data_IF_157042819038
#
_entry.id   IF_157042819038
#
_cell.length_a   1.000
_cell.length_b   1.000
_cell.length_c   1.000
_cell.angle_alpha   90.00
_cell.angle_beta   90.00
_cell.angle_gamma   90.00
#
_symmetry.space_group_name_H-M   'P 1'
#
loop_
_entity.id
_entity.type
_entity.pdbx_description
1 polymer ?
#
# COMPACT_ATOMS: atom_id res chain seq x y z
N UNK A 1 28.54 -3.99 -74.40
CA UNK A 1 28.07 -4.77 -73.15
C UNK A 1 26.71 -4.70 -72.62
N UNK A 2 25.61 -5.21 -73.03
CA UNK A 2 24.39 -4.68 -73.09
C UNK A 2 23.87 -5.12 -71.88
N UNK A 3 22.76 -4.27 -70.93
CA UNK A 3 22.72 -4.83 -69.43
C UNK A 3 21.81 -5.42 -69.49
N UNK A 4 21.63 -6.19 -70.32
CA UNK A 4 20.72 -7.40 -70.22
C UNK A 4 21.24 -8.59 -69.28
N UNK A 5 22.34 -8.80 -69.24
CA UNK A 5 22.99 -9.92 -68.60
C UNK A 5 22.96 -10.02 -67.39
N UNK A 6 22.40 -9.08 -66.21
CA UNK A 6 22.30 -9.28 -64.96
C UNK A 6 20.91 -9.90 -64.37
N UNK A 7 19.54 -9.77 -66.14
CA UNK A 7 18.50 -10.64 -65.78
C UNK A 7 18.27 -11.87 -65.65
N UNK A 8 19.80 -13.14 -66.27
CA UNK A 8 19.57 -13.49 -66.91
C UNK A 8 20.40 -15.00 -65.87
N UNK A 9 21.35 -14.40 -65.16
CA UNK A 9 21.89 -14.86 -64.00
C UNK A 9 21.50 -15.98 -63.13
N UNK A 10 21.02 -17.19 -63.09
CA UNK A 10 20.23 -18.13 -61.84
C UNK A 10 21.19 -18.97 -61.04
N UNK A 11 22.45 -18.62 -60.86
CA UNK A 11 23.03 -19.09 -60.04
C UNK A 11 23.28 -18.43 -58.73
N UNK A 12 22.45 -16.93 -58.33
CA UNK A 12 22.00 -16.44 -57.39
C UNK A 12 20.36 -16.53 -57.11
N UNK A 13 20.19 -17.24 -58.01
CA UNK A 13 17.79 -17.40 -56.83
C UNK A 13 18.44 -18.48 -55.74
N UNK A 14 18.99 -19.59 -56.07
CA UNK A 14 19.27 -20.45 -54.72
C UNK A 14 19.86 -19.43 -53.72
N UNK A 15 20.58 -18.73 -53.66
CA UNK A 15 21.19 -17.66 -52.50
C UNK A 15 19.98 -16.88 -52.13
N UNK A 16 19.31 -16.46 -52.99
CA UNK A 16 18.11 -15.34 -52.49
C UNK A 16 17.10 -15.62 -51.48
N UNK A 17 17.08 -17.42 -51.80
CA UNK A 17 15.68 -17.79 -51.30
C UNK A 17 16.23 -18.02 -49.70
N UNK A 18 17.61 -18.48 -49.31
CA UNK A 18 17.46 -18.57 -47.90
C UNK A 18 17.48 -16.81 -46.82
N UNK A 19 17.74 -15.79 -47.40
CA UNK A 19 17.81 -14.51 -47.38
C UNK A 19 16.53 -14.05 -47.31
N UNK A 20 15.37 -14.70 -48.43
CA UNK A 20 14.00 -14.25 -48.09
C UNK A 20 13.38 -15.10 -47.47
N UNK A 21 13.58 -16.82 -46.75
CA UNK A 21 13.19 -17.47 -45.67
C UNK A 21 13.88 -17.03 -44.18
N UNK A 22 15.01 -16.11 -44.40
CA UNK A 22 16.11 -15.87 -42.77
C UNK A 22 14.83 -14.38 -42.28
N UNK A 23 14.91 -13.66 -43.56
CA UNK A 23 13.79 -12.54 -43.48
C UNK A 23 12.62 -12.12 -42.97
N UNK A 24 12.10 -13.70 -43.38
CA UNK A 24 10.72 -14.06 -42.95
C UNK A 24 10.49 -14.11 -41.06
N UNK A 25 11.58 -15.25 -41.01
CA UNK A 25 11.75 -15.25 -39.36
C UNK A 25 11.46 -14.75 -38.59
N UNK A 26 12.44 -13.28 -39.01
CA UNK A 26 13.34 -12.57 -38.26
C UNK A 26 11.79 -11.28 -38.37
N UNK A 27 11.13 -11.00 -39.21
CA UNK A 27 9.53 -10.24 -39.34
C UNK A 27 8.42 -10.89 -38.22
N UNK A 28 8.92 -12.15 -38.01
CA UNK A 28 7.44 -13.23 -37.82
C UNK A 28 8.28 -13.06 -35.82
N UNK A 29 10.13 -13.08 -35.65
CA UNK A 29 10.04 -12.64 -34.46
C UNK A 29 10.28 -11.94 -33.89
N UNK A 30 10.17 -10.56 -34.60
CA UNK A 30 9.89 -8.71 -34.20
C UNK A 30 8.51 -9.20 -33.77
N UNK A 31 7.49 -9.26 -35.04
CA UNK A 31 6.13 -9.55 -34.14
C UNK A 31 5.59 -10.30 -32.52
N UNK A 32 6.51 -10.83 -32.74
CA UNK A 32 6.34 -12.22 -31.57
C UNK A 32 6.79 -11.32 -30.58
N UNK A 33 7.95 -10.78 -30.25
CA UNK A 33 8.73 -9.81 -29.31
C UNK A 33 7.74 -8.34 -28.82
N UNK A 34 7.08 -7.93 -29.72
CA UNK A 34 6.43 -6.53 -29.90
C UNK A 34 4.56 -7.04 -29.05
N UNK A 35 4.40 -8.38 -29.37
CA UNK A 35 3.86 -9.15 -28.44
C UNK A 35 3.64 -9.13 -27.17
N UNK A 36 4.86 -9.83 -26.59
CA UNK A 36 5.35 -10.18 -25.30
C UNK A 36 5.55 -8.95 -24.68
N UNK A 37 6.38 -7.67 -25.20
CA UNK A 37 6.57 -6.77 -24.73
C UNK A 37 5.47 -6.21 -24.31
N UNK A 38 4.00 -5.81 -25.11
CA UNK A 38 3.24 -5.24 -24.85
C UNK A 38 2.61 -6.27 -23.52
N UNK A 39 2.35 -7.64 -23.29
CA UNK A 39 1.79 -8.27 -22.68
C UNK A 39 2.52 -7.81 -21.09
N UNK A 40 4.07 -7.69 -21.19
CA UNK A 40 4.62 -7.55 -20.28
C UNK A 40 4.56 -6.43 -19.40
N UNK A 41 4.35 -5.38 -20.27
CA UNK A 41 3.69 -3.68 -19.83
C UNK A 41 2.37 -3.71 -19.39
N UNK A 42 1.27 -4.52 -19.59
CA UNK A 42 -0.02 -4.68 -19.41
C UNK A 42 0.39 -5.37 -17.56
N UNK A 43 0.82 -6.34 -17.97
CA UNK A 43 0.95 -7.32 -16.20
C UNK A 43 1.95 -6.27 -15.31
N UNK A 44 2.69 -5.33 -15.85
CA UNK A 44 3.24 -4.76 -14.72
C UNK A 44 2.59 -3.60 -14.14
N UNK A 45 1.59 -3.07 -15.21
CA UNK A 45 0.41 -2.00 -14.84
C UNK A 45 -0.39 -2.66 -14.12
N UNK A 46 -0.91 -3.65 -14.52
CA UNK A 46 -2.10 -4.79 -13.64
C UNK A 46 -1.50 -4.96 -12.11
N UNK A 47 0.14 -5.06 -11.71
CA UNK A 47 0.65 -5.39 -10.58
C UNK A 47 1.17 -4.05 -9.78
N UNK A 48 1.40 -2.98 -10.53
CA UNK A 48 1.31 -1.97 -9.87
C UNK A 48 0.12 -1.15 -9.61
N UNK A 49 -1.09 -1.63 -9.76
CA UNK A 49 -2.75 -0.87 -9.56
C UNK A 49 -2.65 -1.56 -8.35
N UNK A 50 -2.39 -3.05 -8.48
CA UNK A 50 -2.87 -3.89 -7.53
C UNK A 50 -2.13 -3.70 -6.59
N UNK A 51 -0.90 -3.44 -6.42
CA UNK A 51 0.10 -3.00 -5.21
C UNK A 51 -0.75 -1.59 -4.78
N UNK A 52 -0.54 -0.44 -5.31
CA UNK A 52 -0.72 0.59 -4.93
C UNK A 52 -2.60 0.76 -4.47
N UNK A 53 -3.24 -0.29 -4.79
CA UNK A 53 -4.67 -0.61 -4.04
C UNK A 53 -5.04 -0.87 -3.15
N UNK A 54 -3.66 -1.86 -2.70
CA UNK A 54 -3.52 -2.64 -1.53
C UNK A 54 -3.36 -2.08 -0.15
N UNK A 55 -3.98 -1.66 0.90
CA UNK A 55 -3.52 -1.29 2.08
C UNK A 55 -3.03 -2.13 3.18
N UNK A 56 -1.65 -2.39 3.41
CA UNK A 56 -1.10 -2.90 4.09
C UNK A 56 -1.69 -3.16 5.38
N UNK A 57 -2.32 -4.14 6.37
CA UNK A 57 -2.45 -4.38 7.33
C UNK A 57 -1.71 -3.74 8.17
N UNK A 58 -1.98 -3.05 9.27
CA UNK A 58 -1.15 -2.96 10.08
C UNK A 58 -0.56 -4.12 11.39
N UNK A 59 0.95 -4.40 11.87
CA UNK A 59 1.10 -5.06 12.46
C UNK A 59 -0.12 -5.19 13.96
N UNK A 60 -0.65 -4.27 13.93
CA UNK A 60 -1.66 -4.24 15.64
C UNK A 60 -2.54 -5.06 14.67
N UNK A 61 -3.48 -5.09 14.15
CA UNK A 61 -3.91 -6.15 13.15
C UNK A 61 -4.01 -7.50 13.16
N UNK A 62 -2.36 -8.31 13.01
CA UNK A 62 -2.54 -9.13 12.09
C UNK A 62 -1.63 -10.14 13.75
N UNK A 63 -1.72 -9.30 14.61
CA UNK A 63 -1.35 -10.29 15.98
C UNK A 63 -2.52 -9.97 16.60
N UNK A 64 -3.95 -9.40 16.32
CA UNK A 64 -4.80 -9.27 17.00
C UNK A 64 -6.25 -10.13 16.78
N UNK A 65 -7.24 -10.60 18.12
CA UNK A 65 -8.20 -11.42 18.09
C UNK A 65 -9.34 -11.18 16.74
N UNK A 66 -9.05 -10.74 15.78
CA UNK A 66 -9.88 -10.55 14.62
C UNK A 66 -10.53 -9.08 15.31
N UNK A 67 -10.38 -8.28 16.08
CA UNK A 67 -11.10 -7.17 15.81
C UNK A 67 -10.65 -5.64 14.90
N UNK A 68 -11.26 -4.97 14.30
CA UNK A 68 -11.23 -4.48 13.16
C UNK A 68 -11.47 -2.95 14.10
N UNK A 69 -10.79 -1.97 13.99
CA UNK A 69 -10.60 -0.93 14.46
C UNK A 69 -11.39 0.15 13.46
N UNK A 70 -12.82 0.87 14.16
CA UNK A 70 -12.85 1.94 13.42
C UNK A 70 -13.51 3.24 13.82
N UNK A 71 -12.93 4.27 13.25
CA UNK A 71 -12.95 5.51 13.84
C UNK A 71 -14.47 6.15 14.71
N UNK A 72 -13.99 6.13 15.81
CA UNK A 72 -15.53 6.59 17.09
C UNK A 72 -15.82 8.13 16.58
N UNK A 73 -15.24 9.36 16.39
CA UNK A 73 -15.25 10.57 15.89
C UNK A 73 -16.47 10.57 14.93
N UNK A 74 -17.52 11.24 14.56
CA UNK A 74 -18.16 11.62 13.58
C UNK A 74 -16.87 13.19 12.72
N UNK A 75 -17.15 12.11 11.12
CA UNK A 75 -15.94 13.25 10.32
C UNK A 75 -15.01 12.82 10.27
N UNK A 76 -14.61 11.64 11.13
CA UNK A 76 -13.29 11.64 11.04
C UNK A 76 -13.34 9.78 10.25
N UNK A 77 -12.67 9.71 8.57
CA UNK A 77 -12.72 8.56 7.82
C UNK A 77 -11.49 7.74 8.33
N UNK A 78 -11.60 6.61 8.39
CA UNK A 78 -10.22 5.12 8.29
C UNK A 78 -8.67 6.00 7.19
N UNK A 79 -9.61 6.61 5.93
CA UNK A 79 -8.77 7.23 4.79
C UNK A 79 -7.64 8.49 5.77
N UNK A 80 -8.36 9.16 6.27
CA UNK A 80 -7.92 10.56 7.20
C UNK A 80 -6.98 9.43 8.33
N UNK A 81 -7.23 8.86 9.04
CA UNK A 81 -6.08 8.35 9.66
C UNK A 81 -5.23 7.63 8.74
N UNK A 82 -5.37 6.67 7.97
CA UNK A 82 -4.31 5.76 7.20
C UNK A 82 -4.25 5.81 6.19
N UNK A 83 -4.35 7.17 5.51
CA UNK A 83 -3.87 7.44 4.19
C UNK A 83 -2.40 7.83 4.62
N UNK A 84 -1.68 8.05 3.53
CA UNK A 84 -0.18 8.54 3.63
C UNK A 84 -0.11 9.88 3.59
N UNK A 85 -1.12 10.73 3.58
CA UNK A 85 -1.03 12.23 4.33
C UNK A 85 -2.00 12.11 5.45
N UNK A 86 -2.29 10.85 5.91
CA UNK A 86 -3.57 10.85 7.05
C UNK A 86 -2.65 11.20 8.38
N UNK A 87 -3.72 11.05 9.54
CA UNK A 87 -3.00 11.68 10.87
C UNK A 87 -1.78 10.63 11.01
N UNK A 88 -1.57 9.08 10.95
CA UNK A 88 -0.79 8.47 10.93
C UNK A 88 0.59 8.33 11.11
N UNK A 89 0.72 8.96 9.89
CA UNK A 89 1.47 9.31 8.47
C UNK A 89 2.43 11.05 9.30
N UNK A 90 1.30 11.91 9.17
CA UNK A 90 1.30 13.03 10.13
C UNK A 90 2.75 12.69 11.45
N UNK A 91 2.11 11.87 12.11
CA UNK A 91 2.40 11.70 13.54
C UNK A 91 3.80 11.24 13.50
N UNK A 92 4.10 10.42 12.24
CA UNK A 92 5.14 9.35 11.91
C UNK A 92 6.22 10.24 11.53
N UNK A 93 5.99 11.28 10.81
CA UNK A 93 7.04 12.63 10.15
C UNK A 93 7.92 13.40 11.11
N UNK A 94 7.06 13.40 12.75
CA UNK A 94 7.54 14.12 13.90
C UNK A 94 8.93 13.71 14.34
N UNK A 95 9.09 11.95 13.74
CA UNK A 95 9.90 11.08 14.36
C UNK A 95 10.26 11.43 15.73
N UNK A 96 9.06 11.56 16.58
CA UNK A 96 8.82 10.97 18.07
C UNK A 96 9.55 9.33 18.61
N UNK A 97 10.45 9.70 19.84
CA UNK A 97 10.82 7.97 20.24
C UNK A 97 9.61 7.44 21.11
N UNK A 98 10.09 6.03 20.39
CA UNK A 98 9.03 5.07 21.01
C UNK A 98 8.55 5.14 22.63
N UNK A 99 9.36 6.18 23.41
CA UNK A 99 8.94 6.49 25.15
C UNK A 99 8.19 7.74 24.80
N UNK A 100 8.59 8.48 23.66
CA UNK A 100 7.38 9.44 23.61
C UNK A 100 6.00 9.55 23.28
N UNK A 101 6.25 8.74 22.35
CA UNK A 101 5.24 8.03 21.76
C UNK A 101 4.41 7.25 22.73
N UNK A 102 4.60 6.69 23.61
CA UNK A 102 4.48 5.68 24.71
C UNK A 102 3.81 7.20 25.76
N UNK A 103 4.14 7.75 25.89
CA UNK A 103 3.45 8.76 27.04
C UNK A 103 2.95 9.61 26.29
N UNK A 104 2.33 9.90 25.54
CA UNK A 104 1.30 10.46 24.01
C UNK A 104 0.14 9.17 24.29
N UNK A 105 0.52 8.18 24.36
CA UNK A 105 -0.74 7.31 24.40
C UNK A 105 -0.80 7.06 25.68
N UNK A 106 -0.54 7.08 26.95
CA UNK A 106 -0.52 7.33 28.08
C UNK A 106 -1.79 8.71 28.19
N UNK A 107 -1.27 9.95 27.93
CA UNK A 107 -2.17 10.99 28.13
C UNK A 107 -3.27 10.83 27.24
N UNK A 108 -3.42 10.25 26.35
CA UNK A 108 -5.06 10.37 25.54
C UNK A 108 -5.82 8.97 25.91
N UNK A 109 -5.08 8.13 26.72
CA UNK A 109 -5.56 6.96 27.29
C UNK A 109 -6.38 7.76 28.84
N UNK A 110 -6.24 8.59 29.16
CA UNK A 110 -5.94 9.12 30.48
C UNK A 110 -7.67 10.17 30.30
N UNK A 111 -6.89 10.48 29.19
CA UNK A 111 -8.01 11.92 28.62
C UNK A 111 -9.05 11.19 28.12
N UNK A 112 -8.92 9.96 27.41
CA UNK A 112 -10.24 9.21 27.12
C UNK A 112 -11.52 9.35 28.15
N UNK A 113 -10.43 8.64 28.75
CA UNK A 113 -11.25 8.00 30.52
C UNK A 113 -11.93 9.75 31.00
N UNK A 114 -11.10 10.36 30.91
CA UNK A 114 -12.03 11.50 31.58
C UNK A 114 -13.16 12.21 31.08
N UNK A 115 -13.36 12.13 29.53
CA UNK A 115 -14.19 12.34 28.63
C UNK A 115 -15.37 11.05 28.79
N UNK A 116 -15.44 10.14 29.05
CA UNK A 116 -16.03 9.02 29.35
C UNK A 116 -16.77 9.24 30.18
N UNK A 117 -15.86 9.33 31.84
CA UNK A 117 -16.56 9.72 33.00
C UNK A 117 -17.48 11.15 32.84
N UNK A 118 -17.18 12.03 32.07
CA UNK A 118 -17.85 12.99 32.09
C UNK A 118 -19.44 13.17 31.49
N UNK A 119 -19.52 11.81 30.44
CA UNK A 119 -20.61 11.23 29.33
C UNK A 119 -20.41 11.54 28.26
N UNK A 120 -19.49 12.35 27.69
CA UNK A 120 -19.04 13.00 26.31
C UNK A 120 -18.27 11.92 25.53
N UNK A 121 -19.23 10.77 24.75
CA UNK A 121 -18.76 9.72 24.13
C UNK A 121 -18.07 10.33 23.06
N UNK A 122 -18.58 11.65 22.15
CA UNK A 122 -17.99 12.02 20.72
C UNK A 122 -16.24 12.09 21.05
N UNK A 123 -15.81 13.35 22.30
CA UNK A 123 -14.88 13.62 22.58
C UNK A 123 -13.83 12.64 23.26
N UNK A 124 -14.80 11.81 23.59
CA UNK A 124 -13.79 10.49 24.46
C UNK A 124 -13.56 9.84 23.21
N UNK A 125 -13.94 9.34 21.89
CA UNK A 125 -13.73 8.68 20.89
C UNK A 125 -13.08 8.96 19.84
N UNK A 126 -13.04 10.27 19.80
CA UNK A 126 -11.83 11.18 19.61
C UNK A 126 -10.39 10.97 20.07
N UNK A 127 -10.32 10.73 20.91
CA UNK A 127 -9.09 10.43 22.26
C UNK A 127 -8.71 9.19 21.97
N UNK A 128 -9.65 8.20 21.66
CA UNK A 128 -9.52 6.85 21.35
C UNK A 128 -8.95 6.54 19.92
N UNK A 129 -9.08 7.60 19.19
CA UNK A 129 -8.70 7.47 17.51
C UNK A 129 -7.27 8.33 17.52
N UNK A 130 -7.50 9.04 18.48
CA UNK A 130 -5.73 9.09 18.67
C UNK A 130 -5.17 7.83 19.31
N UNK A 131 -5.44 7.64 20.20
CA UNK A 131 -4.63 5.99 20.63
C UNK A 131 -4.33 5.03 19.84
N UNK A 132 -5.04 5.01 19.06
CA UNK A 132 -5.31 3.89 18.10
C UNK A 132 -3.75 4.19 16.97
N UNK A 133 -3.81 6.14 16.58
CA UNK A 133 -2.86 6.54 15.52
C UNK A 133 -1.29 6.66 16.03
N UNK A 134 -1.54 6.96 17.28
CA UNK A 134 0.07 6.23 18.15
C UNK A 134 0.22 5.41 18.55
N UNK A 135 -0.48 3.80 18.42
CA UNK A 135 -0.07 2.51 18.15
C UNK A 135 0.00 2.40 17.18
N UNK A 136 -0.28 2.51 16.20
CA UNK A 136 -0.18 2.18 14.94
C UNK A 136 1.69 3.00 14.48
N UNK A 137 1.62 3.95 14.69
CA UNK A 137 2.94 4.46 14.81
C UNK A 137 4.58 3.88 15.77
N UNK A 138 4.15 3.81 17.02
CA UNK A 138 4.87 2.36 17.59
C UNK A 138 4.90 1.33 17.00
N UNK A 139 3.90 0.60 16.60
CA UNK A 139 3.98 -0.31 15.77
C UNK A 139 5.09 -0.62 14.73
N UNK A 140 4.59 0.62 14.17
CA UNK A 140 5.76 0.85 12.63
C UNK A 140 7.29 1.06 13.13
N UNK A 141 7.65 1.12 14.26
CA UNK A 141 8.64 1.52 14.74
C UNK A 141 9.21 0.28 15.42
N UNK A 142 8.14 -1.10 15.25
CA UNK A 142 8.64 -2.11 15.94
C UNK A 142 8.01 -2.24 17.55
N UNK A 143 7.52 -1.36 17.84
CA UNK A 143 7.46 -1.39 19.40
C UNK A 143 6.09 -1.59 19.73
N UNK A 144 5.89 -2.09 20.36
CA UNK A 144 4.10 -1.73 21.45
C UNK A 144 3.80 -0.83 22.40
N UNK A 145 2.67 -0.28 22.59
CA UNK A 145 1.86 0.09 24.14
C UNK A 145 2.67 -0.88 25.24
N UNK A 146 2.82 -0.09 26.22
CA UNK A 146 2.94 -0.75 27.51
C UNK A 146 1.67 -1.94 27.96
N UNK A 147 1.96 -3.07 28.23
CA UNK A 147 1.24 -4.15 29.06
C UNK A 147 -0.01 -3.31 30.21
N UNK A 148 0.98 -2.71 30.97
CA UNK A 148 0.11 -2.00 31.82
C UNK A 148 -0.41 -0.82 31.64
N UNK A 149 -0.25 -0.47 30.29
CA UNK A 149 -1.66 0.62 29.77
C UNK A 149 -3.09 0.23 28.96
N UNK A 150 -4.06 0.78 29.09
CA UNK A 150 -5.27 0.42 28.74
C UNK A 150 -5.19 0.41 27.79
N UNK A 151 -5.47 -1.04 26.67
CA UNK A 151 -5.95 -0.84 25.30
C UNK A 151 -6.72 -0.17 24.39
N UNK A 152 -6.61 0.26 23.15
CA UNK A 152 -7.34 0.93 22.42
C UNK A 152 -8.42 0.36 22.38
N UNK A 153 -8.67 -1.43 22.31
CA UNK A 153 -9.98 -1.56 22.27
C UNK A 153 -11.05 -1.79 23.34
N UNK A 154 -10.26 -1.69 24.32
CA UNK A 154 -10.83 -1.85 26.10
C UNK A 154 -11.60 -0.35 25.85
N UNK A 155 -10.70 0.61 25.98
CA UNK A 155 -11.48 2.18 25.20
C UNK A 155 -12.46 2.32 24.28
N UNK A 156 -12.50 1.59 23.15
CA UNK A 156 -13.68 1.52 22.12
C UNK A 156 -14.60 0.73 22.28
N UNK A 157 -14.75 -0.18 23.14
CA UNK A 157 -15.58 -0.52 24.00
C UNK A 157 -16.68 0.43 24.70
N UNK A 158 -15.90 0.75 26.05
CA UNK A 158 -16.30 2.06 26.86
C UNK A 158 -16.50 2.98 26.09
N UNK A 159 -16.11 3.58 24.81
CA UNK A 159 -16.79 4.60 24.71
C UNK A 159 -18.29 4.21 23.46
N UNK A 160 -18.09 2.89 23.12
CA UNK A 160 -19.32 2.69 22.29
C UNK A 160 -20.31 2.06 22.93
N UNK A 161 -19.93 1.55 24.32
CA UNK A 161 -21.66 1.14 25.35
C UNK A 161 -22.28 2.57 25.82
N UNK A 162 -21.79 3.57 25.88
CA UNK A 162 -22.86 4.94 26.60
C UNK A 162 -23.90 5.25 25.44
#
# INVERSE_FOLDING_TARGET
MSPFHFLKDQSGAVTVDWTVLAAAIVGLGISAVSAVRTGVIDLGDDIEAALSSTTVASLGMLGGNGWSYSPLYAGITMDWMTGDSGLIAQISAWNYTSTQLQSAYDSYANAARSYISSGNASFAGLMVDHMYAVEQVLANQGARPNDSSTSVQTMYLAVTSM
#
